data_IF_111857581914
#
_entry.id   IF_111857581914
#
_cell.length_a   1.000
_cell.length_b   1.000
_cell.length_c   1.000
_cell.angle_alpha   90.00
_cell.angle_beta   90.00
_cell.angle_gamma   90.00
#
_symmetry.space_group_name_H-M   'P 1'
#
loop_
_entity.id
_entity.type
_entity.pdbx_description
1 polymer ?
#
# COMPACT_ATOMS: atom_id res chain seq x y z
N UNK A 1 26.29 -8.62 -7.30
CA UNK A 1 24.64 -9.35 -6.58
C UNK A 1 24.64 -7.57 -6.19
N UNK A 2 23.42 -7.78 -7.07
CA UNK A 2 22.43 -6.72 -7.37
C UNK A 2 21.86 -6.36 -5.67
N UNK A 3 21.96 -5.26 -5.07
CA UNK A 3 20.91 -4.75 -3.72
C UNK A 3 19.41 -4.19 -4.62
N UNK A 4 18.56 -5.29 -4.05
CA UNK A 4 17.46 -4.84 -4.46
C UNK A 4 16.85 -3.42 -3.79
N UNK A 5 16.20 -2.75 -3.90
CA UNK A 5 15.59 -1.76 -3.17
C UNK A 5 14.14 -2.19 -2.20
N UNK A 6 14.05 -3.11 -2.34
CA UNK A 6 13.11 -3.78 -0.85
C UNK A 6 13.73 -5.20 -1.17
N UNK A 7 13.66 -5.47 0.07
CA UNK A 7 14.28 -7.01 0.56
C UNK A 7 12.94 -7.25 1.16
N UNK A 8 12.45 -8.85 0.46
CA UNK A 8 11.19 -9.65 0.70
C UNK A 8 12.09 -10.55 1.66
N UNK A 9 10.88 -11.08 2.98
CA UNK A 9 11.37 -12.06 4.16
C UNK A 9 11.56 -13.44 3.41
N UNK A 10 12.82 -14.19 3.41
CA UNK A 10 12.93 -15.70 3.11
C UNK A 10 12.78 -15.73 1.39
N UNK A 11 12.96 -14.69 1.03
CA UNK A 11 13.27 -14.49 -0.93
C UNK A 11 14.03 -14.30 -1.50
N UNK A 12 14.85 -14.61 -1.68
CA UNK A 12 16.43 -14.12 -2.67
C UNK A 12 16.18 -13.71 -4.07
N UNK A 13 14.87 -13.96 -4.90
CA UNK A 13 14.27 -13.62 -5.73
C UNK A 13 12.73 -13.49 -6.31
N UNK A 14 12.56 -12.09 -5.68
CA UNK A 14 11.10 -11.43 -5.45
C UNK A 14 10.51 -11.77 -6.76
N UNK A 15 9.23 -11.99 -7.05
CA UNK A 15 8.78 -12.51 -8.53
C UNK A 15 7.69 -11.07 -8.34
N UNK A 16 6.89 -10.94 -9.17
CA UNK A 16 6.27 -9.58 -9.19
C UNK A 16 5.25 -9.76 -8.58
N UNK A 17 4.44 -10.92 -7.91
CA UNK A 17 3.06 -10.99 -7.10
C UNK A 17 4.05 -10.35 -5.69
N UNK A 18 5.11 -10.55 -5.15
CA UNK A 18 5.96 -10.06 -3.91
C UNK A 18 5.86 -8.63 -4.24
N UNK A 19 6.23 -7.86 -4.83
CA UNK A 19 5.76 -6.51 -5.24
C UNK A 19 4.57 -6.42 -5.33
N UNK A 20 3.56 -6.76 -6.09
CA UNK A 20 1.79 -6.90 -5.88
C UNK A 20 1.54 -6.98 -4.34
N UNK A 21 2.41 -7.73 -3.67
CA UNK A 21 1.87 -8.12 -2.17
C UNK A 21 2.22 -6.57 -1.62
N UNK A 22 3.44 -6.34 -1.98
CA UNK A 22 3.93 -4.87 -1.34
C UNK A 22 2.81 -3.91 -1.07
N UNK A 23 2.82 -3.36 -2.70
CA UNK A 23 1.94 -2.30 -3.36
C UNK A 23 0.52 -2.33 -2.78
N UNK A 24 -0.47 -3.45 -2.72
CA UNK A 24 -1.71 -3.82 -2.29
C UNK A 24 -1.77 -3.58 -0.46
N UNK A 25 -0.79 -4.20 0.50
CA UNK A 25 -0.42 -3.64 1.67
C UNK A 25 -0.46 -1.96 1.98
N UNK A 26 0.24 -1.38 1.55
CA UNK A 26 0.71 0.30 1.28
C UNK A 26 -0.77 1.10 0.79
N UNK A 27 -1.21 0.21 -0.46
CA UNK A 27 -2.94 0.48 -0.48
C UNK A 27 -3.81 0.71 0.39
N UNK A 28 -3.72 -0.01 0.60
CA UNK A 28 -5.00 -0.99 2.84
C UNK A 28 -4.63 -0.27 3.52
N UNK A 29 -3.09 -0.50 4.03
CA UNK A 29 -2.71 0.01 5.52
C UNK A 29 -1.76 0.56 5.34
N UNK A 30 -1.08 1.68 4.55
CA UNK A 30 0.03 2.72 4.52
C UNK A 30 1.43 1.79 4.67
N UNK A 31 1.45 0.69 5.30
CA UNK A 31 2.80 0.14 6.00
C UNK A 31 2.24 -1.67 5.76
N UNK A 32 3.68 -2.07 5.42
CA UNK A 32 3.63 -3.58 5.69
C UNK A 32 4.93 -4.02 6.73
N UNK A 33 4.97 -5.15 7.54
CA UNK A 33 5.58 -5.12 8.59
C UNK A 33 6.75 -6.23 8.21
N UNK A 34 6.46 -6.67 6.64
CA UNK A 34 7.67 -7.69 6.31
C UNK A 34 8.39 -7.76 5.46
N UNK A 35 8.27 -6.38 4.77
CA UNK A 35 8.86 -5.85 3.72
C UNK A 35 9.83 -4.99 4.08
N UNK A 36 11.21 -4.92 3.87
CA UNK A 36 11.85 -3.65 4.24
C UNK A 36 12.46 -3.04 2.88
N UNK A 37 12.19 -1.69 2.81
CA UNK A 37 12.36 -0.62 2.17
C UNK A 37 14.27 -0.45 2.58
N UNK A 38 14.89 -0.66 1.67
CA UNK A 38 16.52 -0.76 1.54
C UNK A 38 16.70 0.72 0.91
N UNK A 39 16.37 1.56 0.11
CA UNK A 39 16.89 2.41 -1.18
C UNK A 39 15.99 3.70 -0.69
N UNK A 40 16.87 4.85 -0.53
CA UNK A 40 16.18 6.20 -0.60
C UNK A 40 14.95 6.65 -1.60
N UNK A 41 15.31 6.30 -3.03
CA UNK A 41 14.34 6.63 -3.98
C UNK A 41 13.56 5.64 -3.89
N UNK A 42 13.47 4.38 -3.45
CA UNK A 42 12.38 3.54 -3.30
C UNK A 42 11.43 4.19 -2.35
N UNK A 43 12.14 4.62 -1.07
CA UNK A 43 11.42 5.43 0.16
C UNK A 43 10.41 6.68 -0.14
N UNK A 44 10.69 7.26 -1.54
CA UNK A 44 10.04 8.71 -1.68
C UNK A 44 8.82 8.04 -2.70
N UNK A 45 9.24 6.77 -3.07
CA UNK A 45 7.88 6.45 -4.47
C UNK A 45 7.16 5.67 -2.94
N UNK A 46 7.22 4.90 -2.02
CA UNK A 46 6.43 4.08 -1.04
C UNK A 46 5.64 5.74 -0.38
N UNK A 47 5.96 6.60 -0.29
CA UNK A 47 5.63 8.06 0.72
C UNK A 47 4.80 8.57 -0.52
N UNK A 48 4.92 8.59 -1.67
CA UNK A 48 4.15 9.14 -2.29
C UNK A 48 2.84 8.01 -2.76
N UNK A 49 2.91 6.55 -2.58
CA UNK A 49 1.96 5.83 -2.81
C UNK A 49 0.96 5.36 -1.32
N UNK A 50 2.03 6.13 -0.04
CA UNK A 50 1.45 6.38 1.12
C UNK A 50 0.17 7.51 0.99
N UNK A 51 0.67 8.21 0.71
CA UNK A 51 -0.05 9.57 0.72
C UNK A 51 -1.54 9.99 -0.29
N UNK A 52 -1.16 9.09 -1.61
CA UNK A 52 -2.80 8.96 -2.52
C UNK A 52 -3.34 7.91 -1.75
N UNK A 53 -2.97 6.87 -0.88
CA UNK A 53 -3.59 5.58 -0.54
C UNK A 53 -4.56 6.13 0.75
N UNK A 54 -3.79 6.99 1.40
CA UNK A 54 -4.70 7.78 2.37
C UNK A 54 -6.09 8.26 2.38
N UNK A 55 -5.70 9.42 1.35
CA UNK A 55 -6.50 10.24 0.46
C UNK A 55 -7.70 9.02 0.17
N UNK A 56 -7.27 8.40 -0.89
CA UNK A 56 -8.12 7.22 -1.44
C UNK A 56 -9.45 6.48 -0.48
N UNK A 57 -8.73 6.01 1.08
CA UNK A 57 -9.40 5.46 1.69
C UNK A 57 -9.82 6.61 2.69
N UNK A 58 -10.09 7.52 2.87
CA UNK A 58 -10.44 8.47 3.41
C UNK A 58 -12.10 8.52 2.59
N UNK A 59 -11.97 8.92 1.33
CA UNK A 59 -12.77 9.25 0.12
C UNK A 59 -13.58 7.72 0.14
N UNK A 60 -13.20 6.54 0.54
CA UNK A 60 -13.91 5.25 0.49
C UNK A 60 -14.94 5.46 1.33
N UNK A 61 -14.35 6.01 2.65
CA UNK A 61 -15.09 5.94 4.22
C UNK A 61 -16.20 6.82 3.89
N UNK A 62 -15.85 8.19 3.18
CA UNK A 62 -17.00 8.93 3.04
C UNK A 62 -17.86 8.93 2.13
N UNK A 63 -17.72 8.08 0.98
CA UNK A 63 -18.83 7.18 -0.39
C UNK A 63 -19.60 6.58 0.75
N UNK A 64 -18.57 5.35 1.47
CA UNK A 64 -19.20 4.57 2.37
C UNK A 64 -20.65 5.45 3.31
N UNK A 65 -20.25 6.37 3.89
CA UNK A 65 -21.23 7.18 4.93
C UNK A 65 -22.08 7.34 3.97
N UNK A 66 -22.11 7.68 2.64
CA UNK A 66 -23.40 8.55 1.90
C UNK A 66 -24.22 8.04 1.41
N UNK A 67 -23.97 6.57 1.31
CA UNK A 67 -24.84 5.15 0.48
C UNK A 67 -25.12 4.53 1.64
N UNK A 68 -24.42 4.47 2.43
CA UNK A 68 -25.50 4.25 4.46
C UNK A 68 -26.42 5.23 4.28
N UNK A 69 -26.35 6.63 4.46
CA UNK A 69 -27.22 7.57 4.74
C UNK A 69 -28.98 7.43 4.04
N UNK A 70 -28.12 7.04 2.40
CA UNK A 70 -29.42 6.79 1.45
C UNK A 70 -30.10 5.44 2.18
N UNK A 71 -29.36 5.00 2.11
CA UNK A 71 -29.70 3.03 2.56
C UNK A 71 -30.97 3.22 3.60
N UNK A 72 -30.40 3.83 4.64
CA UNK A 72 -30.92 4.58 6.00
C UNK A 72 -33.13 4.94 5.81
N UNK A 73 -32.31 5.85 5.02
CA UNK A 73 -33.56 6.85 4.29
C UNK A 73 -35.06 6.11 3.52
N UNK A 74 -34.84 4.97 3.22
CA UNK A 74 -35.82 4.04 2.45
C UNK A 74 -36.48 3.18 3.50
#
# INVERSE_FOLDING_TARGET
>A
TGKTGLKFPDNTWPTRLDYLYFAFTIGTTFATSDVEVREVGVRRIVLLHSIISFFYNALVVAVAFQVLQGLASL
#
